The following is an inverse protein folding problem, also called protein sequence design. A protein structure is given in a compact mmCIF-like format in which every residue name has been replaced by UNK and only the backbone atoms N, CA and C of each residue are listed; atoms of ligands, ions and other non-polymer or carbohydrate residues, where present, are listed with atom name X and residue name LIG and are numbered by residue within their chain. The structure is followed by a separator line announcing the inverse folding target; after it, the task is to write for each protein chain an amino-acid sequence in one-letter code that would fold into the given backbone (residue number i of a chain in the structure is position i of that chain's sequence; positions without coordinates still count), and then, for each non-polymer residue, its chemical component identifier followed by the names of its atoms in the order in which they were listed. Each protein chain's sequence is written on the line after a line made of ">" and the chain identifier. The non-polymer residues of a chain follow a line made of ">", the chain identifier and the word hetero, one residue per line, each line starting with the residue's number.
data_IF_051444173419
#
_entry.id   IF_051444173419
#
_cell.length_a   1.000
_cell.length_b   1.000
_cell.length_c   1.000
_cell.angle_alpha   90.00
_cell.angle_beta   90.00
_cell.angle_gamma   90.00
#
_symmetry.space_group_name_H-M   'P 1'
#
loop_
_entity.id
_entity.type
_entity.pdbx_description
1 polymer ?
#
# COMPACT_ATOMS: atom_id res chain seq x y z
N UNK A 1 -18.30 -8.70 12.39
CA UNK A 1 -17.43 -8.08 11.58
C UNK A 1 -17.67 -6.66 11.54
N UNK A 2 -16.92 -5.84 12.22
CA UNK A 2 -16.82 -4.45 12.83
C UNK A 2 -15.98 -3.34 11.61
N UNK A 3 -15.12 -4.37 10.58
CA UNK A 3 -14.63 -3.21 9.78
C UNK A 3 -15.87 -3.16 8.53
N UNK A 4 -16.75 -3.57 8.11
CA UNK A 4 -17.61 -3.64 6.99
C UNK A 4 -18.14 -2.70 7.25
N UNK A 5 -19.01 -2.13 8.28
CA UNK A 5 -19.53 -0.81 8.93
C UNK A 5 -18.67 0.53 8.84
N UNK A 6 -17.56 0.18 9.05
CA UNK A 6 -16.10 1.32 8.36
C UNK A 6 -15.80 2.08 7.24
N UNK A 7 -15.95 0.82 5.91
CA UNK A 7 -16.35 0.52 4.34
C UNK A 7 -17.07 2.01 4.11
N UNK A 8 -16.44 2.82 3.28
CA UNK A 8 -17.40 4.01 2.52
C UNK A 8 -16.89 3.60 1.35
N UNK A 9 -17.95 2.82 0.76
CA UNK A 9 -17.91 2.73 -0.50
C UNK A 9 -17.70 4.15 -1.88
N UNK A 10 -16.80 4.04 -2.47
CA UNK A 10 -16.73 4.84 -3.37
C UNK A 10 -16.01 4.31 -4.61
N UNK A 11 -16.69 3.86 -5.64
CA UNK A 11 -16.73 3.18 -6.95
C UNK A 11 -15.45 3.92 -8.17
N UNK A 12 -14.63 3.29 -8.01
CA UNK A 12 -14.46 3.78 -9.26
C UNK A 12 -14.96 3.27 -11.10
N UNK A 13 -14.90 4.28 -12.03
CA UNK A 13 -15.35 3.95 -13.09
C UNK A 13 -15.08 2.85 -13.38
N UNK A 14 -16.18 1.81 -14.62
CA UNK A 14 -15.95 0.06 -14.84
C UNK A 14 -15.25 -0.20 -15.30
N UNK A 15 -14.43 1.43 -16.25
CA UNK A 15 -13.06 1.07 -17.12
C UNK A 15 -11.92 0.53 -16.26
N UNK A 16 -11.69 1.51 -15.40
CA UNK A 16 -10.48 1.46 -14.59
C UNK A 16 -10.25 0.16 -13.86
N UNK A 17 -11.00 -0.90 -14.06
CA UNK A 17 -10.51 -2.03 -13.40
C UNK A 17 -10.79 -3.23 -13.60
N UNK A 18 -10.57 -4.32 -13.81
CA UNK A 18 -11.10 -5.84 -14.10
C UNK A 18 -12.16 -6.32 -13.51
N UNK A 19 -13.35 -6.23 -13.81
CA UNK A 19 -14.76 -7.34 -13.35
C UNK A 19 -14.15 -8.62 -13.72
N UNK A 20 -13.54 -8.96 -13.56
CA UNK A 20 -12.75 -10.40 -13.57
C UNK A 20 -12.75 -10.91 -12.02
N UNK A 21 -13.78 -12.28 -11.87
CA UNK A 21 -14.06 -12.85 -10.15
C UNK A 21 -12.60 -13.34 -10.14
N UNK A 22 -11.51 -13.57 -9.31
CA UNK A 22 -10.13 -14.52 -9.39
C UNK A 22 -9.97 -14.59 -7.85
N UNK A 23 -9.77 -15.98 -8.02
CA UNK A 23 -9.57 -16.03 -6.15
C UNK A 23 -7.87 -15.59 -5.77
N UNK A 24 -8.43 -15.19 -4.76
CA UNK A 24 -7.18 -14.18 -4.17
C UNK A 24 -6.14 -15.08 -3.14
N UNK A 25 -5.12 -14.70 -3.28
CA UNK A 25 -3.66 -15.56 -2.61
C UNK A 25 -3.05 -14.31 -1.90
N UNK A 26 -3.02 -13.16 -2.18
CA UNK A 26 -2.36 -12.16 -1.87
C UNK A 26 -2.56 -10.80 -1.89
N UNK A 27 -2.07 -10.44 -0.48
CA UNK A 27 -2.56 -8.85 -0.08
C UNK A 27 -1.18 -7.94 -0.37
N UNK A 28 -1.29 -6.92 -1.00
CA UNK A 28 -0.12 -6.19 -1.34
C UNK A 28 -0.37 -4.59 -0.70
N UNK A 29 0.27 -4.47 0.54
CA UNK A 29 0.47 -2.83 0.85
C UNK A 29 1.00 -1.99 0.01
N UNK A 30 0.76 -0.66 -0.34
CA UNK A 30 1.40 0.19 -0.70
C UNK A 30 1.16 1.42 0.05
N UNK A 31 1.94 2.53 -0.40
CA UNK A 31 1.89 3.51 -0.24
C UNK A 31 1.74 4.76 -1.37
N UNK A 32 0.74 5.58 -1.43
CA UNK A 32 0.37 6.49 -2.58
C UNK A 32 1.50 6.85 -3.49
N UNK A 33 2.79 7.81 -2.17
CA UNK A 33 3.67 8.27 -2.60
C UNK A 33 2.87 9.92 -3.04
N UNK A 34 1.94 10.21 -2.15
CA UNK A 34 0.67 11.37 -2.49
C UNK A 34 0.48 11.95 -1.17
N UNK A 35 -0.33 12.86 -1.35
CA UNK A 35 -1.01 13.47 -0.05
C UNK A 35 -1.90 12.51 0.98
N UNK A 36 -2.62 13.00 2.28
CA UNK A 36 -3.26 12.27 2.70
C UNK A 36 -4.69 12.14 2.53
N UNK A 37 -5.31 12.45 1.01
CA UNK A 37 -6.73 12.43 0.49
C UNK A 37 -7.03 11.17 -0.01
N UNK A 38 -7.90 10.61 0.40
CA UNK A 38 -8.42 9.17 -0.40
C UNK A 38 -8.78 9.68 -1.52
N UNK A 39 -9.89 10.45 -1.25
CA UNK A 39 -10.50 11.08 -2.30
C UNK A 39 -9.98 11.39 -3.54
N UNK A 40 -8.53 12.48 -3.19
CA UNK A 40 -7.76 12.93 -4.72
C UNK A 40 -6.95 11.46 -5.29
N UNK A 41 -6.56 10.65 -4.31
CA UNK A 41 -6.47 8.76 -5.30
C UNK A 41 -7.45 8.48 -6.47
N UNK A 42 -8.45 8.35 -5.95
CA UNK A 42 -9.95 7.91 -6.40
C UNK A 42 -9.86 8.99 -7.79
N UNK A 43 -10.21 10.14 -7.48
CA UNK A 43 -10.25 10.72 -8.49
C UNK A 43 -9.28 10.91 -10.13
N UNK A 44 -7.63 11.09 -9.37
CA UNK A 44 -6.41 11.00 -10.35
C UNK A 44 -7.02 9.84 -11.41
N UNK A 45 -7.10 8.21 -10.42
CA UNK A 45 -7.34 7.30 -11.27
C UNK A 45 -8.40 7.35 -11.74
N UNK A 46 -9.65 8.29 -11.78
CA UNK A 46 -10.80 7.91 -12.90
C UNK A 46 -10.41 9.18 -13.97
N UNK A 47 -9.44 9.91 -13.45
CA UNK A 47 -9.23 11.04 -14.64
C UNK A 47 -8.07 10.27 -15.54
N UNK A 48 -7.11 9.33 -15.56
CA UNK A 48 -6.20 8.55 -16.35
C UNK A 48 -6.74 7.11 -16.49
N UNK A 49 -6.00 7.22 -18.21
CA UNK A 49 -6.69 6.10 -19.20
C UNK A 49 -5.37 4.45 -18.26
N UNK A 50 -4.44 5.52 -16.92
CA UNK A 50 -3.71 4.26 -17.06
C UNK A 50 -4.42 3.04 -16.69
N UNK A 51 -5.49 2.90 -16.08
CA UNK A 51 -6.56 1.57 -15.75
C UNK A 51 -5.43 0.94 -14.24
N UNK A 52 -4.71 1.89 -13.68
CA UNK A 52 -4.52 1.45 -12.80
C UNK A 52 -5.02 1.76 -10.90
N UNK A 53 -4.88 1.12 -10.15
CA UNK A 53 -6.01 1.10 -9.09
C UNK A 53 -5.54 0.05 -8.05
N UNK A 54 -5.94 0.35 -6.85
CA UNK A 54 -5.95 -1.16 -5.81
C UNK A 54 -7.55 -1.41 -5.06
N UNK A 55 -7.86 -1.87 -4.90
CA UNK A 55 -9.72 -2.54 -4.31
C UNK A 55 -9.80 -1.35 -2.82
N UNK A 56 -8.67 -1.34 -2.11
CA UNK A 56 -8.85 -0.32 -0.79
C UNK A 56 -8.14 0.98 -0.63
N UNK A 57 -8.16 2.24 -0.65
CA UNK A 57 -7.58 2.96 0.12
C UNK A 57 -7.66 3.70 1.64
N UNK A 58 -6.99 3.98 2.39
CA UNK A 58 -6.64 4.29 3.90
C UNK A 58 -6.45 6.02 3.54
N UNK A 59 -7.59 6.57 4.47
CA UNK A 59 -7.29 7.76 4.21
C UNK A 59 -5.55 8.45 5.62
N UNK A 60 -4.75 9.09 5.34
CA UNK A 60 -3.75 9.77 6.53
C UNK A 60 -4.80 11.03 6.79
N UNK A 61 -4.01 11.77 7.63
CA UNK A 61 -4.34 12.91 8.50
C UNK A 61 -4.85 13.71 7.83
N UNK A 62 -5.79 14.38 7.91
CA UNK A 62 -6.70 15.84 7.26
C UNK A 62 -5.96 16.94 7.72
N UNK A 63 -5.07 17.87 6.51
CA UNK A 63 -4.41 18.93 7.43
C UNK A 63 -5.43 20.42 7.11
N UNK A 64 -5.99 19.92 6.96
CA UNK A 64 -6.95 21.62 6.59
C UNK A 64 -8.63 21.16 7.01
N UNK A 65 -9.07 22.34 7.67
CA UNK A 65 -10.22 22.04 8.06
C UNK A 65 -11.38 22.08 7.16
N UNK A 66 -11.20 22.37 5.89
CA UNK A 66 -12.17 21.94 4.80
C UNK A 66 -12.01 20.53 4.03
N UNK A 67 -11.08 19.55 4.76
CA UNK A 67 -11.01 18.42 4.09
C UNK A 67 -11.76 17.58 4.52
N UNK A 68 -12.56 16.85 3.58
CA UNK A 68 -14.02 16.12 4.12
C UNK A 68 -13.56 14.51 4.46
N UNK A 69 -12.50 13.88 4.66
CA UNK A 69 -12.19 12.66 5.08
C UNK A 69 -11.90 12.59 6.72
N UNK A 70 -11.48 11.88 7.46
CA UNK A 70 -11.20 11.21 8.99
C UNK A 70 -9.62 10.41 8.64
N UNK A 71 -8.76 10.34 9.46
CA UNK A 71 -7.60 9.98 9.57
C UNK A 71 -8.11 8.34 10.12
N UNK A 72 -7.55 7.56 8.76
CA UNK A 72 -7.89 5.85 8.61
C UNK A 72 -9.40 6.00 8.02
N UNK A 73 -9.50 6.79 7.22
CA UNK A 73 -11.17 6.33 6.54
C UNK A 73 -10.45 5.47 5.55
N UNK A 74 -11.09 3.99 5.34
CA UNK A 74 -11.25 3.16 4.51
C UNK A 74 -12.09 3.62 3.60
N UNK A 75 -11.55 3.55 2.10
CA UNK A 75 -12.70 3.98 1.05
C UNK A 75 -12.14 2.57 0.21
N UNK A 76 -13.48 1.63 0.16
CA UNK A 76 -13.50 0.98 -1.50
C UNK A 76 -13.74 1.63 -2.72
N UNK A 77 -12.81 1.21 -3.31
CA UNK A 77 -12.88 1.42 -4.77
C UNK A 77 -13.65 0.81 -5.53
N UNK A 78 -13.35 -0.52 -5.67
CA UNK A 78 -14.09 -1.79 -5.84
C UNK A 78 -14.10 -2.98 -5.04
N UNK A 79 -15.02 -4.38 -5.43
CA UNK A 79 -15.25 -5.14 -5.02
C UNK A 79 -13.52 -6.51 -4.94
N UNK A 80 -13.13 -6.54 -4.23
CA UNK A 80 -11.91 -7.47 -3.83
C UNK A 80 -12.25 -8.75 -4.52
N UNK A 81 -13.09 -9.14 -4.86
CA UNK A 81 -12.98 -10.08 -5.93
C UNK A 81 -12.33 -9.81 -7.16
N UNK A 82 -12.43 -8.31 -7.79
CA UNK A 82 -12.14 -8.14 -9.10
C UNK A 82 -10.69 -7.62 -8.78
N UNK A 83 -9.78 -6.95 -9.81
CA UNK A 83 -8.65 -6.27 -9.76
C UNK A 83 -8.60 -5.62 -10.69
N UNK A 84 -7.28 -5.02 -10.45
CA UNK A 84 -7.17 -3.59 -11.45
C UNK A 84 -5.02 -4.02 -11.49
N UNK A 85 -4.22 -2.81 -12.03
CA UNK A 85 -3.15 -3.17 -12.50
C UNK A 85 -1.98 -1.97 -11.24
N UNK A 86 -1.40 -2.40 -10.17
CA UNK A 86 -0.67 -1.68 -8.96
C UNK A 86 0.75 -2.00 -8.70
N UNK A 87 1.07 -3.21 -9.39
CA UNK A 87 2.43 -3.66 -9.23
C UNK A 87 3.01 -3.00 -10.30
N UNK A 88 2.63 -2.79 -11.51
CA UNK A 88 3.72 -1.82 -12.24
C UNK A 88 4.40 -2.64 -13.77
N UNK A 89 4.72 -4.13 -12.97
CA UNK A 89 5.49 -5.36 -13.74
C UNK A 89 5.34 -4.96 -15.07
N UNK A 90 6.04 -5.48 -15.51
CA UNK A 90 6.67 -5.54 -17.41
C UNK A 90 7.62 -6.92 -17.24
N UNK A 91 7.86 -7.42 -18.38
CA UNK A 91 8.74 -8.75 -18.67
C UNK A 91 10.45 -8.13 -18.10
N UNK A 92 10.49 -6.65 -18.49
CA UNK A 92 12.06 -6.39 -18.51
C UNK A 92 12.34 -6.02 -16.97
N UNK A 93 11.63 -6.36 -16.17
CA UNK A 93 11.41 -6.08 -14.40
C UNK A 93 11.73 -6.94 -13.66
N UNK A 94 11.25 -8.53 -14.22
CA UNK A 94 10.55 -9.80 -13.41
C UNK A 94 11.72 -10.71 -13.71
N UNK A 95 11.99 -11.57 -12.55
CA UNK A 95 13.19 -12.25 -12.79
C UNK A 95 12.55 -13.67 -14.06
N UNK A 96 13.36 -14.31 -14.48
CA UNK A 96 13.13 -15.63 -15.35
C UNK A 96 12.67 -16.67 -14.29
N UNK A 97 11.33 -17.33 -14.32
CA UNK A 97 10.24 -18.14 -13.64
C UNK A 97 9.52 -17.86 -12.51
N UNK A 98 9.67 -16.13 -12.69
CA UNK A 98 8.05 -14.96 -12.37
C UNK A 98 6.48 -15.75 -13.21
N UNK A 99 5.77 -15.88 -12.34
CA UNK A 99 4.04 -16.12 -12.72
C UNK A 99 3.93 -14.49 -13.57
N UNK A 100 3.24 -14.86 -14.22
CA UNK A 100 2.90 -13.38 -15.60
C UNK A 100 2.06 -12.21 -14.56
N UNK A 101 2.84 -10.76 -14.86
CA UNK A 101 1.96 -9.71 -14.31
C UNK A 101 0.61 -9.65 -14.24
N UNK A 102 0.15 -10.34 -15.19
CA UNK A 102 -1.55 -10.47 -15.24
C UNK A 102 -2.08 -11.53 -13.77
N UNK A 103 -1.43 -12.36 -13.79
CA UNK A 103 -1.45 -13.25 -12.97
C UNK A 103 -1.40 -12.96 -11.08
N UNK A 104 -0.29 -12.24 -11.03
CA UNK A 104 0.03 -11.58 -9.85
C UNK A 104 -0.84 -10.43 -9.55
N UNK A 105 -1.14 -9.13 -10.75
CA UNK A 105 -2.28 -8.14 -10.33
C UNK A 105 -3.53 -8.74 -10.09
N UNK A 106 -3.96 -10.18 -10.88
CA UNK A 106 -4.97 -10.17 -10.75
C UNK A 106 -5.44 -11.14 -9.44
N UNK A 107 -4.19 -11.99 -8.85
CA UNK A 107 -4.53 -12.76 -7.71
C UNK A 107 -3.86 -11.70 -6.52
N UNK A 108 -3.94 -10.57 -6.57
CA UNK A 108 -3.56 -9.51 -5.62
C UNK A 108 -5.16 -8.93 -5.32
N UNK A 109 -4.93 -8.01 -3.68
CA UNK A 109 -5.99 -7.28 -3.27
C UNK A 109 -4.68 -6.63 -2.92
N UNK A 110 -5.14 -5.24 -3.73
CA UNK A 110 -3.58 -3.93 -3.40
C UNK A 110 -4.53 -3.27 -1.89
N UNK A 111 -4.14 -2.68 -1.30
CA UNK A 111 -4.16 -1.32 -0.48
C UNK A 111 -3.06 -0.54 -0.56
N UNK A 112 -3.53 1.07 -0.11
CA UNK A 112 -3.30 2.26 -0.15
C UNK A 112 -3.39 2.85 0.59
N UNK A 113 -2.35 3.25 1.39
CA UNK A 113 -1.71 4.27 2.66
C UNK A 113 -1.91 5.57 2.02
N UNK A 114 -2.69 6.64 2.09
CA UNK A 114 -2.28 7.99 1.87
C UNK A 114 -0.98 8.49 2.59
N UNK A 115 -0.10 8.48 1.65
CA UNK A 115 1.00 8.83 2.25
C UNK A 115 2.35 9.36 1.70
N UNK A 116 3.14 10.43 1.57
CA UNK A 116 3.80 11.48 0.94
C UNK A 116 5.12 10.39 0.69
N UNK A 117 5.40 9.26 1.41
CA UNK A 117 6.83 8.52 1.34
C UNK A 117 7.80 9.32 1.87
N UNK A 118 8.95 9.16 1.43
CA UNK A 118 10.31 10.12 1.93
C UNK A 118 9.92 11.35 2.12
N UNK A 119 10.94 11.75 2.19
CA UNK A 119 11.17 13.61 2.91
C UNK A 119 12.92 13.60 2.61
N UNK A 120 12.71 15.21 2.03
CA UNK A 120 14.01 15.83 1.64
C UNK A 120 13.94 16.55 3.10
N UNK A 121 15.20 16.33 3.90
CA UNK A 121 15.40 17.23 4.59
C UNK A 121 16.44 18.47 4.72
N UNK A 122 15.89 19.40 4.81
CA UNK A 122 16.26 21.22 4.27
C UNK A 122 16.16 22.42 4.74
N UNK A 123 17.14 23.19 5.44
CA UNK A 123 17.18 23.86 6.80
C UNK A 123 16.26 23.45 7.62
N UNK A 124 16.65 22.24 8.16
CA UNK A 124 15.87 21.97 9.64
C UNK A 124 14.31 21.38 9.29
N UNK A 125 13.44 21.81 8.04
CA UNK A 125 12.33 21.58 7.34
C UNK A 125 12.38 20.16 6.65
N UNK A 126 11.32 19.49 7.02
CA UNK A 126 11.34 18.04 5.91
C UNK A 126 10.07 18.41 4.43
N UNK A 127 10.81 18.02 3.26
CA UNK A 127 10.03 18.58 2.11
C UNK A 127 9.59 17.22 1.73
N UNK A 128 8.61 17.30 1.14
CA UNK A 128 8.07 16.20 0.00
C UNK A 128 8.10 16.88 -1.33
N UNK A 129 8.20 15.73 -2.41
CA UNK A 129 8.95 15.88 -3.75
C UNK A 129 8.26 16.96 -4.32
N UNK A 130 6.78 17.42 -3.96
CA UNK A 130 6.10 18.58 -3.96
C UNK A 130 6.36 19.90 -3.55
N UNK A 131 8.02 20.09 -2.49
CA UNK A 131 7.99 20.85 -1.97
C UNK A 131 7.10 21.08 -1.11
N UNK A 132 5.81 20.24 -0.82
CA UNK A 132 4.89 20.67 0.74
C UNK A 132 5.80 20.42 1.81
N UNK A 133 5.87 21.51 3.16
CA UNK A 133 6.14 20.58 4.33
C UNK A 133 5.75 19.82 5.53
N UNK A 134 6.21 18.94 5.67
CA UNK A 134 5.85 17.62 6.19
C UNK A 134 6.15 18.22 8.42
N UNK A 135 5.22 18.02 8.94
CA UNK A 135 5.33 18.69 10.64
C UNK A 135 6.71 17.42 10.82
N UNK A 136 7.63 18.06 11.74
CA UNK A 136 8.58 17.32 12.48
C UNK A 136 8.50 16.02 13.15
N UNK A 137 6.85 16.30 13.85
CA UNK A 137 6.02 14.94 14.46
C UNK A 137 5.30 14.23 13.60
N UNK A 138 5.45 14.10 12.44
CA UNK A 138 4.59 13.75 11.46
C UNK A 138 5.88 13.32 10.75
N UNK A 139 7.21 13.39 11.19
CA UNK A 139 8.49 12.85 10.34
C UNK A 139 9.09 11.02 11.04
N UNK A 140 9.39 10.42 10.57
CA UNK A 140 9.96 9.48 11.28
C UNK A 140 11.68 9.20 10.36
N UNK A 141 12.74 9.20 11.51
CA UNK A 141 13.80 8.67 10.70
C UNK A 141 14.28 7.10 10.62
N UNK A 142 14.60 6.45 9.36
CA UNK A 142 15.07 5.13 9.22
C UNK A 142 16.28 5.15 9.25
N UNK A 143 17.19 4.36 10.26
CA UNK A 143 18.35 3.85 10.43
C UNK A 143 18.17 2.59 10.34
N UNK A 144 19.33 1.72 9.78
CA UNK A 144 20.33 2.72 8.59
C UNK A 144 19.15 3.16 7.30
N UNK A 145 19.45 3.88 6.49
CA UNK A 145 18.25 4.43 5.62
C UNK A 145 18.04 2.95 4.25
N UNK A 146 16.89 3.48 4.21
CA UNK A 146 15.68 2.12 3.59
C UNK A 146 16.03 2.68 1.46
N UNK A 147 16.17 1.64 1.25
CA UNK A 147 16.40 2.36 -0.32
C UNK A 147 17.18 3.80 -0.60
N UNK A 148 17.98 4.63 0.09
CA UNK A 148 18.65 5.32 0.01
C UNK A 148 18.22 6.42 0.45
N UNK A 149 17.03 6.54 1.47
CA UNK A 149 16.11 7.65 1.99
C UNK A 149 15.89 7.66 3.26
N UNK A 150 16.44 8.57 4.39
CA UNK A 150 16.63 8.81 6.01
C UNK A 150 15.60 8.76 6.17
N UNK A 151 14.68 9.71 5.70
CA UNK A 151 13.31 11.01 6.39
C UNK A 151 12.15 10.25 5.71
N UNK A 152 11.11 10.22 6.83
CA UNK A 152 9.66 9.44 5.90
C UNK A 152 8.53 10.09 6.52
N UNK A 153 7.62 10.12 5.69
CA UNK A 153 6.14 10.58 6.39
C UNK A 153 5.67 9.60 6.77
N UNK A 154 5.39 9.77 8.64
CA UNK A 154 4.62 8.77 9.79
C UNK A 154 3.52 8.39 8.64
N UNK A 155 3.08 6.99 8.50
CA UNK A 155 1.95 6.80 8.70
C UNK A 155 1.11 6.28 10.08
N UNK A 156 0.24 7.11 10.01
CA UNK A 156 -1.22 7.40 11.59
C UNK A 156 -1.18 6.02 12.38
N UNK A 157 -1.37 5.75 13.47
CA UNK A 157 -1.78 5.18 14.23
C UNK A 157 -3.57 4.50 13.67
N UNK A 158 -4.22 5.65 13.49
CA UNK A 158 -5.22 5.21 12.54
C UNK A 158 -5.34 4.84 11.26
N UNK A 159 -4.46 4.52 10.66
CA UNK A 159 -3.90 3.86 9.13
C UNK A 159 -3.95 2.72 9.73
N UNK A 160 -2.57 2.65 10.42
CA UNK A 160 -2.19 0.98 10.74
C UNK A 160 -3.34 0.38 10.96
N UNK A 161 -3.93 0.96 12.16
CA UNK A 161 -5.27 0.36 12.92
C UNK A 161 -6.20 0.01 11.52
N UNK A 162 -6.65 0.80 11.40
CA UNK A 162 -7.57 0.12 9.93
C UNK A 162 -7.10 -0.73 9.31
N UNK A 163 -6.09 -0.80 8.27
CA UNK A 163 -5.26 -1.80 7.79
C UNK A 163 -5.03 -2.97 8.62
N UNK A 164 -4.94 -2.98 9.93
CA UNK A 164 -4.96 -4.18 10.61
C UNK A 164 -6.53 -5.29 10.04
N UNK A 165 -7.26 -4.39 10.69
CA UNK A 165 -8.90 -4.40 10.87
C UNK A 165 -9.14 -5.06 9.15
N UNK A 166 -8.91 -4.32 8.01
CA UNK A 166 -8.36 -4.79 7.19
C UNK A 166 -8.56 -6.22 6.94
N UNK A 167 -7.07 -6.52 6.96
CA UNK A 167 -6.27 -7.46 6.53
C UNK A 167 -6.57 -8.69 7.33
N UNK A 168 -6.99 -8.86 8.54
CA UNK A 168 -7.78 -9.66 9.40
C UNK A 168 -8.85 -9.96 8.89
N UNK A 169 -9.69 -9.36 8.02
CA UNK A 169 -11.29 -9.84 7.15
C UNK A 169 -10.80 -9.80 6.01
N UNK A 170 -10.04 -9.70 5.40
CA UNK A 170 -9.79 -10.17 3.74
C UNK A 170 -8.79 -11.85 4.05
N UNK A 171 -7.78 -11.95 4.94
CA UNK A 171 -7.45 -13.20 5.35
C UNK A 171 -8.45 -14.12 5.58
N UNK A 172 -9.48 -13.48 6.71
CA UNK A 172 -10.71 -14.43 6.64
C UNK A 172 -11.41 -14.98 5.74
N UNK A 173 -11.88 -14.26 4.46
CA UNK A 173 -12.56 -14.26 3.27
C UNK A 173 -12.45 -14.97 2.44
N UNK A 174 -10.67 -14.76 1.96
CA UNK A 174 -10.05 -15.92 1.02
C UNK A 174 -9.01 -16.44 1.17
N UNK A 175 -8.93 -16.77 3.01
CA UNK A 175 -7.88 -17.63 3.59
C UNK A 175 -6.60 -17.62 2.78
N UNK A 176 -6.44 -16.44 2.99
CA UNK A 176 -4.92 -15.79 2.98
C UNK A 176 -4.59 -15.64 4.47
N UNK A 177 -3.24 -16.57 3.97
CA UNK A 177 -2.19 -16.79 5.41
C UNK A 177 -1.60 -15.55 6.21
N UNK A 178 -1.74 -14.74 6.66
CA UNK A 178 -0.71 -13.66 7.63
C UNK A 178 0.39 -13.63 8.16
N UNK A 179 1.70 -14.65 7.98
CA UNK A 179 2.53 -15.03 8.33
C UNK A 179 3.90 -13.34 7.79
N UNK A 180 3.99 -12.91 9.14
CA UNK A 180 5.29 -11.87 8.71
C UNK A 180 6.88 -12.65 7.88
N UNK A 181 7.11 -12.16 7.16
CA UNK A 181 8.16 -12.08 6.95
C UNK A 181 9.47 -11.45 6.63
N UNK A 182 9.68 -10.74 7.83
CA UNK A 182 10.56 -10.09 8.26
C UNK A 182 10.89 -9.23 6.88
N UNK A 183 12.38 -9.10 6.59
CA UNK A 183 12.80 -8.09 5.32
C UNK A 183 12.31 -8.39 4.31
N UNK A 184 12.03 -9.57 4.06
CA UNK A 184 11.26 -10.07 2.43
C UNK A 184 10.37 -9.49 1.98
N UNK A 185 9.46 -8.99 2.83
CA UNK A 185 8.08 -8.41 2.39
C UNK A 185 8.48 -6.62 2.25
N UNK A 186 9.85 -6.31 2.34
CA UNK A 186 10.32 -5.00 2.08
C UNK A 186 11.29 -5.30 1.07
N UNK A 187 11.88 -6.08 0.49
CA UNK A 187 12.66 -6.34 -0.62
C UNK A 187 12.55 -7.34 -1.63
N UNK A 188 12.84 -7.42 -2.85
CA UNK A 188 12.73 -8.29 -4.17
C UNK A 188 12.82 -9.45 -3.51
N UNK A 189 11.79 -10.41 -3.51
CA UNK A 189 11.79 -11.85 -3.08
C UNK A 189 11.02 -12.81 -4.07
N UNK A 190 11.62 -13.79 -4.38
CA UNK A 190 11.55 -14.34 -5.61
C UNK A 190 9.76 -15.08 -5.10
N UNK A 191 9.51 -15.37 -4.14
CA UNK A 191 8.12 -16.32 -3.74
C UNK A 191 6.94 -15.18 -3.89
N UNK A 192 7.21 -13.80 -3.91
CA UNK A 192 6.49 -12.34 -4.19
C UNK A 192 6.06 -13.05 -5.73
N UNK A 193 7.24 -12.50 -6.52
CA UNK A 193 6.76 -13.01 -7.78
C UNK A 193 6.06 -14.48 -8.37
N UNK A 194 6.69 -15.28 -7.31
CA UNK A 194 5.63 -16.65 -7.61
C UNK A 194 4.05 -16.66 -7.40
N UNK A 195 3.73 -15.68 -6.95
CA UNK A 195 2.35 -15.32 -5.99
C UNK A 195 2.39 -16.15 -4.79
N UNK A 196 3.30 -16.19 -4.40
CA UNK A 196 3.07 -17.37 -2.90
C UNK A 196 1.83 -16.41 -2.02
N UNK A 197 0.87 -17.29 -1.74
CA UNK A 197 -0.15 -16.60 -0.44
C UNK A 197 0.49 -16.04 0.82
N UNK A 198 -0.07 -14.92 0.39
CA UNK A 198 0.44 -13.97 2.34
C UNK A 198 -0.11 -12.86 1.68
N UNK A 199 0.70 -11.90 2.98
CA UNK A 199 1.25 -10.35 2.98
C UNK A 199 2.05 -9.94 1.86
N UNK A 200 2.63 -9.32 1.27
CA UNK A 200 3.42 -8.51 0.53
C UNK A 200 3.31 -7.26 0.44
N UNK A 201 4.83 -6.43 0.39
CA UNK A 201 4.70 -5.09 0.03
C UNK A 201 5.01 -4.61 -1.65
N UNK A 202 4.50 -3.69 -1.87
CA UNK A 202 5.14 -3.46 -3.83
C UNK A 202 6.46 -3.64 -3.88
N UNK A 203 7.18 -3.01 -2.91
CA UNK A 203 8.51 -3.15 -2.96
C UNK A 203 8.93 -4.72 -2.99
N UNK A 204 8.70 -5.90 -2.56
CA UNK A 204 8.90 -7.25 -2.69
C UNK A 204 9.33 -7.57 -4.31
N UNK A 205 8.10 -6.74 -4.95
CA UNK A 205 7.82 -7.43 -6.90
C UNK A 205 8.95 -6.17 -7.28
N UNK A 206 9.10 -4.69 -7.14
CA UNK A 206 9.91 -3.77 -7.51
C UNK A 206 11.26 -3.33 -7.19
N UNK A 207 12.24 -3.18 -7.78
CA UNK A 207 13.65 -3.04 -7.58
C UNK A 207 13.68 -1.65 -6.87
N UNK A 208 14.33 -1.24 -5.92
CA UNK A 208 15.10 0.29 -5.44
C UNK A 208 15.80 0.77 -6.43
N UNK A 209 16.57 1.87 -5.68
CA UNK A 209 17.37 2.60 -6.44
C UNK A 209 16.99 4.26 -7.00
N UNK A 210 18.02 4.72 -7.84
CA UNK A 210 17.33 6.19 -8.27
C UNK A 210 16.33 6.34 -9.29
N UNK A 211 15.70 4.87 -9.75
CA UNK A 211 14.43 5.38 -10.52
C UNK A 211 13.67 3.95 -10.17
N UNK A 212 13.79 3.69 -8.47
CA UNK A 212 13.44 2.62 -8.09
C UNK A 212 12.07 2.88 -7.93
N UNK A 213 11.26 1.37 -6.96
CA UNK A 213 9.88 1.77 -5.95
C UNK A 213 10.63 2.21 -4.42
N UNK A 214 9.76 2.82 -3.56
CA UNK A 214 9.93 2.65 -2.25
C UNK A 214 8.46 2.64 -1.59
N UNK A 215 7.47 2.79 -2.03
CA UNK A 215 6.21 1.70 -1.72
C UNK A 215 6.37 0.33 -1.53
N UNK A 216 5.37 -0.33 -0.66
CA UNK A 216 5.80 0.51 1.14
C UNK A 216 7.17 0.16 2.05
N UNK A 217 7.32 1.35 2.62
CA UNK A 217 8.74 1.42 3.56
C UNK A 217 8.35 0.71 4.84
N UNK A 218 9.55 0.41 5.49
CA UNK A 218 9.33 -0.88 6.72
C UNK A 218 8.92 0.00 7.75
N UNK A 219 8.31 1.04 8.35
CA UNK A 219 8.02 2.24 9.39
C UNK A 219 7.95 1.12 10.43
N UNK A 220 8.18 1.66 11.64
CA UNK A 220 7.84 0.89 12.62
C UNK A 220 6.66 0.25 13.12
N UNK A 221 5.56 1.70 13.40
CA UNK A 221 4.08 0.50 13.53
C UNK A 221 3.80 -0.39 12.73
N UNK A 222 4.34 -0.36 11.31
CA UNK A 222 3.74 -1.06 10.22
C UNK A 222 4.36 -2.54 10.26
N UNK A 223 5.55 -2.82 10.92
CA UNK A 223 6.32 -4.03 11.12
C UNK A 223 5.66 -4.68 12.46
N UNK A 224 5.54 -3.60 13.82
CA UNK A 224 4.40 -4.19 14.94
C UNK A 224 3.38 -4.90 14.16
N UNK A 225 2.23 -4.40 13.55
CA UNK A 225 1.02 -4.70 13.18
C UNK A 225 1.31 -5.99 12.59
N UNK A 226 2.31 -6.25 11.32
CA UNK A 226 2.45 -7.13 10.67
C UNK A 226 2.96 -8.35 11.83
N UNK A 227 3.79 -7.92 12.47
CA UNK A 227 3.92 -9.24 13.56
C UNK A 227 2.88 -9.66 14.92
N UNK A 228 2.17 -8.55 14.82
CA UNK A 228 0.99 -8.66 15.83
C UNK A 228 -0.11 -10.04 15.17
N UNK A 229 -0.74 -9.37 13.71
CA UNK A 229 -1.18 -10.53 13.10
C UNK A 229 -0.88 -11.37 12.16
N UNK A 230 0.39 -11.78 12.06
CA UNK A 230 1.30 -13.25 11.77
C UNK A 230 1.33 -13.98 12.68
N UNK A 231 1.09 -13.58 13.99
CA UNK A 231 2.04 -14.54 14.97
C UNK A 231 3.34 -14.75 14.83
N UNK A 232 3.69 -14.51 15.96
CA UNK A 232 5.34 -15.22 16.28
C UNK A 232 5.42 -16.28 15.86
N UNK A 233 5.69 -16.78 14.94
CA UNK A 233 6.68 -18.16 15.26
C UNK A 233 7.92 -18.14 15.63
N UNK A 234 7.73 -18.19 17.16
CA UNK A 234 8.79 -18.12 17.77
C UNK A 234 9.56 -20.51 18.04
#
# INVERSE_FOLDING_TARGET
>A
MVILNKIVWKPLQNNQYIREAVPKKTIYIHHTAGSASPFGVLKWWNETDARVGVAFVIGGKPTRASHRWKDGELIQAFSSKYWAWHLGLKKSNMPPGSESSKVLNAQAIGVELCNWGYLEKRNGRFYTYVNSVVPSNEVITIDPSYRGHRYWHRYTDAQIDTLQELIEYLSQTYDIPLCYKGDQMFELDMRAFESEPGIWTHTSVRAGGSKGKTDCYPAPNLIDMLKRVGGTHD
#
